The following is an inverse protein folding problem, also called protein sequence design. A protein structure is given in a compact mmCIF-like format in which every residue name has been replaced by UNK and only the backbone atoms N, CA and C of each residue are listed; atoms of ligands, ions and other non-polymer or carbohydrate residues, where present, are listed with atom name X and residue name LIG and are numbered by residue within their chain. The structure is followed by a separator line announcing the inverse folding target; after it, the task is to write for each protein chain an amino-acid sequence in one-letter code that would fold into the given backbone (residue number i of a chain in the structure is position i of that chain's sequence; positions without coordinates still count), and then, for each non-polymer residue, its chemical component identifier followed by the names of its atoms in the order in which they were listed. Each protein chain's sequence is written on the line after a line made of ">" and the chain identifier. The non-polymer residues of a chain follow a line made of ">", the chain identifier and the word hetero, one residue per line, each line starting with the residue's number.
data_IF_985730746073
#
_entry.id   IF_985730746073
#
_cell.length_a   1.000
_cell.length_b   1.000
_cell.length_c   1.000
_cell.angle_alpha   90.00
_cell.angle_beta   90.00
_cell.angle_gamma   90.00
#
_symmetry.space_group_name_H-M   'P 1'
#
loop_
_entity.id
_entity.type
_entity.pdbx_description
1 polymer ?
#
# COMPACT_ATOMS: atom_id res chain seq x y z
N UNK A 1 21.00 14.44 -14.45
CA UNK A 1 20.08 13.80 -13.81
C UNK A 1 20.09 12.65 -14.36
N UNK A 2 20.18 11.88 -15.63
CA UNK A 2 20.56 10.50 -15.52
C UNK A 2 21.64 9.89 -14.96
N UNK A 3 22.97 10.85 -14.60
CA UNK A 3 24.36 10.34 -13.89
C UNK A 3 23.61 9.43 -12.94
N UNK A 4 22.89 10.80 -12.18
CA UNK A 4 22.39 10.67 -10.40
C UNK A 4 21.25 8.94 -10.45
N UNK A 5 20.48 9.09 -11.41
CA UNK A 5 19.81 7.89 -11.43
C UNK A 5 20.24 6.50 -11.88
N UNK A 6 21.38 6.45 -12.55
CA UNK A 6 22.35 5.46 -12.89
C UNK A 6 22.56 5.12 -11.39
N UNK A 7 23.57 5.73 -10.91
CA UNK A 7 24.32 5.71 -9.49
C UNK A 7 23.57 5.70 -8.52
N UNK A 8 22.10 5.84 -8.31
CA UNK A 8 21.83 5.04 -7.21
C UNK A 8 21.15 3.81 -7.61
N UNK A 9 20.49 3.68 -8.92
CA UNK A 9 20.04 2.15 -9.39
C UNK A 9 21.34 1.25 -9.23
N UNK A 10 22.61 1.73 -9.30
CA UNK A 10 24.09 0.60 -8.88
C UNK A 10 24.01 0.82 -7.32
N UNK A 11 23.75 1.81 -6.52
CA UNK A 11 23.80 1.63 -5.30
C UNK A 11 22.86 0.37 -4.92
N UNK A 12 21.20 0.63 -5.03
CA UNK A 12 20.36 -0.39 -4.50
C UNK A 12 20.48 -1.31 -4.78
N UNK A 13 21.23 -1.96 -6.29
CA UNK A 13 21.36 -3.22 -6.07
C UNK A 13 22.59 -3.98 -5.64
N UNK A 14 23.59 -2.73 -5.76
CA UNK A 14 24.94 -3.77 -4.61
C UNK A 14 23.92 -3.54 -3.39
N UNK A 15 23.63 -2.59 -2.41
CA UNK A 15 22.96 -3.53 -0.97
C UNK A 15 21.87 -3.82 -0.90
N UNK A 16 20.97 -4.75 -2.09
CA UNK A 16 19.85 -5.28 -2.27
C UNK A 16 19.13 -4.78 -1.58
N UNK A 17 18.52 -3.64 -1.42
CA UNK A 17 17.66 -2.52 -0.79
C UNK A 17 16.55 -3.40 0.00
N UNK A 18 16.44 -3.75 1.18
CA UNK A 18 15.09 -3.97 1.55
C UNK A 18 13.71 -2.89 1.97
N UNK A 19 14.30 -2.04 1.23
CA UNK A 19 12.80 -0.51 0.94
C UNK A 19 12.25 -1.13 0.00
N UNK A 20 12.52 -1.69 -0.63
CA UNK A 20 11.42 -2.51 -1.48
C UNK A 20 10.15 -3.79 -1.35
N UNK A 21 10.82 -4.00 -0.19
CA UNK A 21 9.66 -5.18 0.74
C UNK A 21 8.83 -4.67 1.29
N UNK A 22 7.46 -5.21 1.26
CA UNK A 22 6.24 -4.98 2.71
C UNK A 22 7.13 -4.82 3.91
N UNK A 23 6.69 -4.22 4.87
CA UNK A 23 6.75 -4.02 5.81
C UNK A 23 6.72 -5.03 6.85
N UNK A 24 6.22 -6.00 6.42
CA UNK A 24 5.68 -7.61 7.16
C UNK A 24 6.18 -8.62 6.15
N UNK A 25 7.10 -8.45 5.45
CA UNK A 25 8.04 -9.05 4.36
C UNK A 25 8.58 -10.34 5.42
N UNK A 26 8.86 -11.47 5.49
CA UNK A 26 9.45 -12.39 6.10
C UNK A 26 10.75 -11.91 5.39
N UNK A 27 10.88 -11.29 4.15
CA UNK A 27 12.71 -11.06 3.62
C UNK A 27 12.92 -9.80 4.12
N UNK A 28 12.19 -8.92 5.18
CA UNK A 28 12.69 -7.85 5.76
C UNK A 28 13.70 -7.93 6.41
N UNK A 29 14.49 -7.37 7.04
CA UNK A 29 15.76 -6.92 7.44
C UNK A 29 17.14 -7.14 6.45
N UNK A 30 17.93 -6.67 7.47
CA UNK A 30 19.33 -6.11 7.08
C UNK A 30 20.07 -7.48 6.47
N UNK A 31 20.02 -8.60 7.05
CA UNK A 31 20.40 -10.02 6.74
C UNK A 31 19.53 -10.72 5.38
N UNK A 32 18.34 -10.76 6.62
CA UNK A 32 17.51 -10.99 5.41
C UNK A 32 17.03 -10.74 3.93
N UNK A 33 17.08 -9.57 3.71
CA UNK A 33 16.89 -9.33 2.11
C UNK A 33 17.86 -9.75 1.23
N UNK A 34 19.41 -9.35 2.07
CA UNK A 34 20.60 -9.74 1.34
C UNK A 34 21.20 -11.36 1.38
N UNK A 35 19.95 -11.97 1.90
CA UNK A 35 19.95 -13.58 1.46
C UNK A 35 20.15 -14.22 -0.34
N UNK A 36 20.80 -14.89 -0.81
CA UNK A 36 20.22 -14.79 -2.22
C UNK A 36 19.44 -15.64 -2.46
N UNK A 37 18.37 -14.79 -3.36
CA UNK A 37 17.07 -15.22 -4.02
C UNK A 37 16.03 -14.66 -2.90
N UNK A 38 16.62 -13.67 -1.64
CA UNK A 38 15.45 -13.40 -0.96
C UNK A 38 14.08 -12.47 -1.95
N UNK A 39 14.39 -11.78 -2.82
CA UNK A 39 13.38 -11.66 -3.34
C UNK A 39 13.85 -10.90 -5.00
N UNK A 40 13.38 -10.87 -6.77
CA UNK A 40 14.26 -10.56 -7.55
C UNK A 40 14.28 -8.86 -7.49
N UNK A 41 15.22 -8.59 -6.81
CA UNK A 41 15.30 -6.72 -6.35
C UNK A 41 15.76 -6.22 -8.36
N UNK A 42 16.05 -7.06 -8.90
CA UNK A 42 16.11 -6.59 -10.59
C UNK A 42 14.66 -6.03 -11.09
N UNK A 43 14.00 -7.08 -10.96
CA UNK A 43 12.71 -7.61 -11.76
C UNK A 43 11.73 -6.00 -11.22
N UNK A 44 11.73 -5.88 -9.81
CA UNK A 44 11.31 -4.97 -8.83
C UNK A 44 11.36 -3.91 -8.89
N UNK A 45 13.05 -3.58 -8.82
CA UNK A 45 13.34 -2.59 -9.58
C UNK A 45 12.94 -1.43 -11.31
N UNK A 46 12.91 -2.75 -11.99
CA UNK A 46 12.43 -1.88 -13.29
C UNK A 46 11.09 -1.81 -13.17
N UNK A 47 10.24 -2.64 -12.17
CA UNK A 47 8.40 -1.86 -11.91
C UNK A 47 8.35 -0.94 -11.25
N UNK A 48 9.72 -0.71 -10.48
CA UNK A 48 9.05 0.49 -10.24
C UNK A 48 9.95 1.93 -10.69
N UNK A 49 10.72 2.03 -11.64
CA UNK A 49 10.87 2.97 -12.79
C UNK A 49 9.95 3.28 -13.42
N UNK A 50 9.54 2.24 -14.14
CA UNK A 50 8.30 2.47 -15.12
C UNK A 50 7.22 3.07 -14.08
N UNK A 51 6.54 2.56 -12.64
CA UNK A 51 5.76 3.03 -12.22
C UNK A 51 6.23 4.71 -12.10
N UNK A 52 7.51 5.27 -11.16
CA UNK A 52 8.04 6.81 -11.24
C UNK A 52 7.87 7.29 -12.59
N UNK A 53 8.19 6.66 -13.59
CA UNK A 53 7.82 7.51 -15.40
C UNK A 53 6.60 7.88 -15.42
N UNK A 54 5.06 6.80 -15.32
CA UNK A 54 4.15 7.69 -14.46
C UNK A 54 3.51 7.66 -16.27
N UNK A 55 4.01 7.04 -17.07
CA UNK A 55 3.88 6.22 -18.36
C UNK A 55 2.16 5.26 -18.29
N UNK A 56 1.17 5.43 -18.81
CA UNK A 56 -0.06 4.53 -19.12
C UNK A 56 0.97 3.18 -20.23
N UNK A 57 1.67 3.61 -20.85
CA UNK A 57 1.94 2.37 -21.53
C UNK A 57 2.79 1.15 -20.86
N UNK A 58 2.94 1.53 -19.83
CA UNK A 58 3.06 0.38 -19.43
C UNK A 58 1.96 -0.48 -18.30
N UNK A 59 1.33 -0.19 -18.40
CA UNK A 59 -0.05 -1.24 -17.97
C UNK A 59 -0.32 -2.34 -18.04
N UNK A 60 -0.27 -2.93 -19.51
CA UNK A 60 0.28 -4.33 -19.38
C UNK A 60 1.55 -5.08 -19.03
N UNK A 61 2.58 -4.39 -18.19
CA UNK A 61 3.86 -4.50 -17.70
C UNK A 61 3.08 -5.26 -16.45
N UNK A 62 2.70 -4.09 -15.53
CA UNK A 62 2.27 -4.42 -14.68
C UNK A 62 1.38 -5.42 -13.65
N UNK A 63 0.35 -5.30 -15.19
CA UNK A 63 -1.20 -6.77 -15.55
C UNK A 63 -0.41 -7.59 -15.40
N UNK A 64 0.60 -8.03 -16.41
CA UNK A 64 1.48 -9.58 -16.30
C UNK A 64 2.57 -9.44 -14.89
N UNK A 65 2.84 -8.49 -13.93
CA UNK A 65 3.45 -8.39 -13.28
C UNK A 65 2.52 -8.99 -11.96
N UNK A 66 1.27 -8.74 -11.58
CA UNK A 66 0.20 -8.93 -10.88
C UNK A 66 -0.42 -10.21 -10.86
N UNK A 67 0.16 -11.14 -11.85
CA UNK A 67 0.46 -12.96 -12.21
C UNK A 67 1.65 -13.45 -11.60
N UNK A 68 2.68 -12.69 -11.45
CA UNK A 68 3.81 -13.45 -10.66
C UNK A 68 4.10 -14.32 -10.07
N UNK A 69 4.40 -15.81 -9.87
CA UNK A 69 4.59 -16.33 -8.71
C UNK A 69 5.31 -15.20 -7.40
N UNK A 70 5.96 -14.16 -7.05
CA UNK A 70 6.59 -13.59 -6.33
C UNK A 70 5.63 -12.76 -5.70
N UNK A 71 5.20 -12.84 -4.51
CA UNK A 71 4.40 -11.42 -3.73
C UNK A 71 5.11 -10.27 -3.98
N UNK A 72 6.20 -10.14 -3.92
CA UNK A 72 6.97 -8.84 -4.15
C UNK A 72 6.79 -8.69 -5.64
N UNK A 73 6.91 -9.23 -6.39
CA UNK A 73 6.92 -8.67 -8.01
C UNK A 73 5.06 -8.29 -8.12
N UNK A 74 4.52 -9.15 -7.68
CA UNK A 74 2.51 -8.75 -8.06
C UNK A 74 3.17 -7.05 -7.37
N UNK A 75 3.27 -7.37 -5.62
CA UNK A 75 2.71 -6.15 -5.19
C UNK A 75 3.19 -4.79 -6.03
N UNK A 76 4.37 -4.87 -6.38
CA UNK A 76 5.01 -4.07 -7.60
C UNK A 76 4.62 -3.62 -9.02
N UNK A 77 3.64 -4.46 -8.91
CA UNK A 77 2.46 -4.39 -10.34
C UNK A 77 1.37 -4.13 -9.97
N UNK A 78 0.70 -3.92 -8.73
CA UNK A 78 -0.34 -3.05 -7.78
C UNK A 78 -0.23 -1.69 -7.83
N UNK A 79 1.31 -1.55 -7.10
CA UNK A 79 1.73 0.03 -6.82
C UNK A 79 1.90 0.36 -7.67
N UNK A 80 2.25 -0.08 -9.38
CA UNK A 80 2.18 0.75 -10.27
C UNK A 80 0.95 1.24 -11.19
N UNK A 81 0.15 -0.18 -10.77
CA UNK A 81 -1.32 0.34 -11.31
C UNK A 81 -1.84 1.59 -10.35
N UNK A 82 -1.84 1.94 -9.40
CA UNK A 82 -2.44 2.55 -8.17
C UNK A 82 -1.76 3.96 -8.83
N UNK A 83 0.01 3.91 -9.14
CA UNK A 83 0.52 5.26 -9.48
C UNK A 83 0.01 6.03 -10.81
N UNK A 84 -0.77 4.89 -11.77
CA UNK A 84 -1.12 5.09 -12.89
C UNK A 84 -3.07 5.76 -12.75
N UNK A 85 -3.69 5.19 -11.82
CA UNK A 85 -5.11 4.97 -11.58
C UNK A 85 -5.55 6.71 -11.80
N UNK A 86 -4.87 7.93 -11.74
CA UNK A 86 -5.76 9.27 -11.76
C UNK A 86 -5.35 9.35 -13.74
N UNK A 87 -4.80 7.82 -14.25
CA UNK A 87 -5.02 8.22 -15.80
C UNK A 87 -6.23 7.22 -16.54
N UNK A 88 -7.25 7.86 -16.98
CA UNK A 88 -8.27 7.32 -17.73
C UNK A 88 -7.74 6.00 -18.50
N UNK A 89 -6.39 5.96 -18.79
CA UNK A 89 -6.02 4.50 -19.84
C UNK A 89 -5.92 3.64 -19.02
N UNK A 90 -5.76 3.64 -17.63
CA UNK A 90 -5.82 2.38 -16.57
C UNK A 90 -7.04 1.68 -16.45
N UNK A 91 -8.07 1.99 -16.72
CA UNK A 91 -9.50 1.88 -16.83
C UNK A 91 -9.33 -0.09 -17.49
N UNK A 92 -8.78 -0.52 -18.07
CA UNK A 92 -8.78 -1.38 -18.71
C UNK A 92 -8.17 -2.87 -17.78
N UNK A 93 -7.54 -2.19 -16.73
CA UNK A 93 -6.49 -2.76 -15.74
C UNK A 93 -7.49 -3.27 -14.46
N UNK A 94 -8.92 -2.55 -14.46
CA UNK A 94 -9.74 -3.48 -13.31
C UNK A 94 -10.09 -4.64 -13.51
N UNK A 95 -10.22 -5.78 -14.61
CA UNK A 95 -10.54 -6.72 -14.15
C UNK A 95 -8.90 -7.79 -13.96
N UNK A 96 -8.09 -7.12 -14.03
CA UNK A 96 -6.55 -7.68 -13.26
C UNK A 96 -6.60 -7.32 -11.83
N UNK A 97 -7.33 -6.24 -11.81
CA UNK A 97 -7.05 -5.70 -10.31
C UNK A 97 -8.02 -6.22 -9.27
N UNK A 98 -9.32 -6.72 -9.51
CA UNK A 98 -10.69 -7.42 -9.03
C UNK A 98 -9.80 -9.27 -8.61
N UNK A 99 -9.32 -9.16 -9.50
CA UNK A 99 -8.35 -10.64 -9.30
C UNK A 99 -6.94 -10.16 -8.22
N UNK A 100 -6.72 -8.99 -8.39
CA UNK A 100 -5.67 -8.94 -7.42
C UNK A 100 -5.89 -8.71 -6.09
N UNK A 101 -7.28 -8.20 -5.44
CA UNK A 101 -8.30 -7.85 -4.83
C UNK A 101 -8.19 -9.04 -3.81
N UNK A 102 -8.45 -10.14 -4.31
CA UNK A 102 -8.41 -11.11 -3.40
C UNK A 102 -7.17 -12.24 -3.15
N UNK A 103 -5.67 -11.67 -3.41
CA UNK A 103 -4.88 -12.04 -3.43
C UNK A 103 -4.45 -12.42 -1.67
N UNK A 104 -3.75 -13.75 -1.43
CA UNK A 104 -3.65 -14.00 -0.05
C UNK A 104 -2.44 -12.97 0.81
N UNK A 105 -2.10 -12.40 -0.08
CA UNK A 105 -0.80 -11.67 0.68
C UNK A 105 -1.45 -9.83 0.52
N UNK A 106 -1.63 -9.79 1.75
CA UNK A 106 -2.46 -8.13 2.00
C UNK A 106 -1.30 -7.06 1.87
N UNK A 107 -0.10 -7.51 1.43
CA UNK A 107 0.69 -6.24 1.20
C UNK A 107 0.72 -5.82 -0.82
N UNK A 108 -0.18 -7.01 -1.11
CA UNK A 108 -0.54 -7.05 -3.16
C UNK A 108 -2.04 -6.50 -3.13
N UNK A 109 -2.77 -6.94 -1.86
CA UNK A 109 -4.46 -6.57 -2.48
C UNK A 109 -4.27 -5.45 -1.88
N UNK A 110 -3.57 -4.94 -0.60
CA UNK A 110 -3.72 -3.35 -0.26
C UNK A 110 -4.68 -2.49 -1.46
N UNK A 111 -2.85 -1.88 -2.34
CA UNK A 111 -2.69 -1.11 -3.35
C UNK A 111 -3.54 -1.60 -4.22
N UNK A 112 -4.13 -2.93 -4.64
CA UNK A 112 -4.39 -3.05 -5.73
C UNK A 112 -5.88 -2.54 -5.65
N UNK A 113 -6.27 -2.89 -4.09
CA UNK A 113 -7.97 -2.18 -3.85
C UNK A 113 -8.01 -0.94 -4.45
N UNK A 114 -7.11 -0.58 -3.92
CA UNK A 114 -6.40 1.09 -3.68
C UNK A 114 -6.93 1.45 -4.91
N UNK A 115 -6.15 1.18 -6.45
CA UNK A 115 -5.60 1.52 -7.55
C UNK A 115 -7.33 1.17 -7.84
N UNK A 116 -7.82 0.13 -7.80
CA UNK A 116 -9.36 -0.87 -7.92
C UNK A 116 -11.08 0.83 -7.78
N UNK A 117 -10.13 0.82 -6.41
CA UNK A 117 -11.42 1.85 -6.27
C UNK A 117 -11.24 3.25 -6.72
N UNK A 118 -9.81 4.06 -6.96
CA UNK A 118 -9.59 5.18 -7.88
C UNK A 118 -9.96 4.91 -9.04
N UNK A 119 -9.95 3.85 -9.57
CA UNK A 119 -10.61 3.94 -11.30
C UNK A 119 -12.17 3.64 -11.33
N UNK A 120 -12.66 2.92 -10.78
CA UNK A 120 -13.95 2.60 -10.74
C UNK A 120 -14.68 2.59 -9.61
N UNK A 121 -14.21 2.97 -8.24
CA UNK A 121 -15.07 3.36 -7.45
C UNK A 121 -15.74 1.92 -6.75
N UNK A 122 -14.86 0.57 -7.33
CA UNK A 122 -15.85 -1.09 -7.04
C UNK A 122 -15.83 -0.79 -5.58
N UNK A 123 -16.99 -0.98 -5.19
CA UNK A 123 -17.53 -1.60 -3.19
C UNK A 123 -16.54 -2.74 -3.07
N UNK A 124 -16.33 -3.31 -3.88
CA UNK A 124 -15.55 -5.02 -3.15
C UNK A 124 -14.01 -4.26 -2.88
N UNK A 125 -13.46 -3.43 -3.54
CA UNK A 125 -12.10 -2.89 -3.23
C UNK A 125 -12.65 -2.08 -2.11
N UNK A 126 -12.90 -1.29 -1.20
CA UNK A 126 -13.77 -1.11 -0.43
C UNK A 126 -13.79 -1.63 1.19
N UNK A 127 -14.42 -2.63 0.74
CA UNK A 127 -14.91 -4.21 1.80
C UNK A 127 -13.09 -4.96 2.13
N UNK A 128 -12.53 -5.15 0.82
CA UNK A 128 -11.00 -5.63 1.27
C UNK A 128 -10.49 -4.84 1.84
N UNK A 129 -10.31 -3.80 1.50
CA UNK A 129 -9.52 -2.99 2.62
C UNK A 129 -9.99 -2.44 4.31
N UNK A 130 -11.65 -2.60 4.25
CA UNK A 130 -11.76 -2.32 5.35
C UNK A 130 -11.86 -3.91 6.06
N UNK A 131 -11.75 -4.51 5.27
CA UNK A 131 -11.88 -6.59 6.09
C UNK A 131 -9.82 -6.33 6.67
N UNK A 132 -9.14 -5.98 5.97
CA UNK A 132 -7.76 -6.00 6.27
C UNK A 132 -7.32 -5.30 7.25
N UNK A 133 -8.30 -3.74 7.37
CA UNK A 133 -8.00 -3.03 8.78
C UNK A 133 -8.63 -3.43 9.51
N UNK A 134 -9.50 -4.24 9.31
CA UNK A 134 -10.59 -4.75 10.59
C UNK A 134 -9.72 -6.12 11.57
N UNK A 135 -9.34 -6.89 10.59
CA UNK A 135 -9.00 -8.22 11.02
C UNK A 135 -7.39 -9.38 10.76
N UNK A 136 -6.95 -8.45 10.22
CA UNK A 136 -5.15 -8.89 9.71
C UNK A 136 -4.75 -8.99 11.09
N UNK A 137 -3.62 -9.69 11.36
CA UNK A 137 -2.96 -10.22 12.05
C UNK A 137 -1.84 -8.99 12.22
N UNK A 138 -1.12 -8.82 10.95
CA UNK A 138 -0.27 -7.68 11.09
C UNK A 138 -0.26 -6.14 10.76
N UNK A 139 -0.26 -5.44 11.68
CA UNK A 139 -0.52 -3.96 12.34
C UNK A 139 0.19 -3.57 11.05
N UNK A 140 1.25 -3.45 10.50
CA UNK A 140 1.86 -2.54 9.00
C UNK A 140 0.75 -2.95 8.20
N UNK A 141 -0.21 -4.21 7.70
CA UNK A 141 -1.02 -3.88 6.83
C UNK A 141 -2.59 -3.31 6.85
N UNK A 142 -2.84 -3.65 8.21
CA UNK A 142 -3.53 -2.77 8.93
C UNK A 142 -3.89 -1.42 8.95
N UNK A 143 -2.23 -0.93 8.81
CA UNK A 143 -1.72 0.80 8.89
C UNK A 143 -1.86 1.02 7.02
N UNK A 144 -1.46 0.31 6.67
CA UNK A 144 -1.37 0.78 4.55
C UNK A 144 -2.66 0.47 4.55
N UNK A 145 -3.82 -0.50 4.82
CA UNK A 145 -4.99 -0.54 4.68
C UNK A 145 -5.62 0.91 5.36
N UNK A 146 -5.71 1.54 6.40
CA UNK A 146 -6.22 2.69 6.95
C UNK A 146 -5.67 3.55 6.30
N UNK A 147 -4.43 3.86 5.61
CA UNK A 147 -3.96 5.25 4.74
C UNK A 147 -4.43 4.59 2.97
N UNK A 148 -4.42 3.86 2.76
CA UNK A 148 -5.36 3.61 1.22
C UNK A 148 -6.97 4.20 1.43
N UNK A 149 -7.22 3.75 2.58
CA UNK A 149 -8.88 4.02 2.89
C UNK A 149 -8.87 5.61 3.08
N UNK A 150 -7.91 6.35 3.73
CA UNK A 150 -7.97 7.90 3.79
C UNK A 150 -7.84 8.74 2.30
N UNK A 151 -7.54 7.84 1.55
CA UNK A 151 -7.16 9.17 -0.05
C UNK A 151 -8.24 8.30 -0.68
N UNK A 152 -9.59 7.68 0.08
CA UNK A 152 -10.73 7.46 -1.12
C UNK A 152 -11.95 8.21 -0.62
N UNK A 153 -13.14 7.45 -1.60
CA UNK A 153 -14.13 8.76 -1.44
C UNK A 153 -14.91 8.28 0.00
N UNK A 154 -15.02 9.36 0.87
CA UNK A 154 -15.34 9.06 2.38
C UNK A 154 -16.60 8.85 2.30
N UNK A 155 -17.31 8.86 1.44
CA UNK A 155 -19.06 8.63 1.48
C UNK A 155 -18.92 6.81 1.15
N UNK A 156 -18.27 6.36 0.34
CA UNK A 156 -17.91 5.18 0.68
C UNK A 156 -17.45 4.43 1.78
N UNK A 157 -16.33 5.15 2.19
CA UNK A 157 -15.59 4.65 3.61
C UNK A 157 -16.78 4.57 4.59
N UNK A 158 -17.61 5.53 4.86
CA UNK A 158 -18.60 5.75 6.02
C UNK A 158 -19.06 4.55 6.52
N UNK A 159 -19.45 3.59 5.08
CA UNK A 159 -20.14 2.12 5.87
C UNK A 159 -19.34 1.29 6.40
N UNK A 160 -17.86 1.34 6.75
CA UNK A 160 -17.09 0.51 7.30
C UNK A 160 -16.65 1.24 8.66
N UNK A 161 -17.08 2.49 8.82
CA UNK A 161 -16.78 3.09 10.01
C UNK A 161 -16.39 2.36 11.22
N UNK A 162 -16.79 1.27 11.59
CA UNK A 162 -16.64 0.66 13.01
C UNK A 162 -15.23 -0.56 12.51
N UNK A 163 -14.93 -0.95 11.31
CA UNK A 163 -13.47 -1.36 11.26
C UNK A 163 -12.28 0.34 11.54
N UNK A 164 -12.47 1.26 11.27
CA UNK A 164 -11.72 2.39 11.71
C UNK A 164 -11.79 2.84 13.16
N UNK A 165 -12.65 2.45 13.61
CA UNK A 165 -13.53 3.09 14.75
C UNK A 165 -11.99 1.89 15.60
N UNK A 166 -12.41 0.63 14.90
CA UNK A 166 -11.75 -0.77 16.10
C UNK A 166 -10.01 -0.46 16.08
N UNK A 167 -9.86 -0.17 14.77
CA UNK A 167 -8.32 0.43 14.50
C UNK A 167 -8.03 1.87 15.24
N UNK A 168 -8.42 2.36 15.36
CA UNK A 168 -8.27 3.82 16.27
C UNK A 168 -8.28 3.57 17.55
N UNK A 169 -8.75 3.07 18.22
CA UNK A 169 -8.52 2.12 19.44
C UNK A 169 -7.45 1.35 19.79
N UNK A 170 -6.63 0.65 18.54
CA UNK A 170 -5.23 0.13 18.88
C UNK A 170 -4.47 1.40 19.77
N UNK A 171 -3.90 0.15 20.44
CA UNK A 171 -2.69 1.28 21.47
C UNK A 171 -1.71 0.54 20.50
N UNK A 172 -1.68 0.54 19.40
CA UNK A 172 -0.52 0.82 18.55
C UNK A 172 -0.02 1.86 18.10
N UNK A 173 0.66 2.81 18.28
CA UNK A 173 0.70 4.37 18.02
C UNK A 173 0.39 4.66 16.55
N UNK A 174 1.18 3.85 15.45
CA UNK A 174 0.57 4.36 14.07
C UNK A 174 -0.29 3.84 13.67
N UNK A 175 -0.85 3.09 13.91
CA UNK A 175 -2.44 2.26 13.30
C UNK A 175 -3.75 3.20 14.32
N UNK A 176 -3.23 3.31 15.59
CA UNK A 176 -4.46 4.22 16.25
C UNK A 176 -4.10 5.86 15.74
N UNK A 177 -3.20 6.19 15.47
CA UNK A 177 -3.00 7.75 14.98
C UNK A 177 -3.72 7.71 13.69
N UNK A 178 -3.03 6.66 12.57
CA UNK A 178 -3.69 6.88 11.19
C UNK A 178 -5.15 6.79 11.20
N UNK A 179 -5.52 5.48 12.00
CA UNK A 179 -7.43 5.48 11.82
C UNK A 179 -8.14 6.58 13.01
N UNK A 180 -7.69 7.38 13.85
CA UNK A 180 -8.27 8.29 14.25
C UNK A 180 -8.18 10.06 13.34
N UNK A 181 -7.54 10.02 12.42
CA UNK A 181 -6.87 11.37 11.36
C UNK A 181 -8.49 10.85 10.53
N UNK A 182 -8.59 9.87 10.08
CA UNK A 182 -9.46 8.81 8.96
C UNK A 182 -10.93 9.14 9.90
N UNK A 183 -10.96 8.60 10.90
CA UNK A 183 -12.25 8.97 11.53
C UNK A 183 -12.77 10.43 11.64
N UNK A 184 -11.89 11.51 11.84
CA UNK A 184 -11.83 13.00 11.82
C UNK A 184 -12.38 13.16 10.62
N UNK A 185 -11.17 13.05 9.61
CA UNK A 185 -12.25 12.91 8.02
C UNK A 185 -13.42 12.71 7.68
N UNK A 186 -13.57 11.02 8.24
CA UNK A 186 -15.24 10.71 7.98
C UNK A 186 -16.03 11.42 8.76
N UNK A 187 -15.71 12.15 9.84
CA UNK A 187 -16.44 13.29 10.86
C UNK A 187 -16.79 14.50 9.98
N UNK A 188 -16.00 15.52 9.27
CA UNK A 188 -15.64 16.59 8.51
C UNK A 188 -15.08 17.81 9.73
N UNK A 189 -14.43 16.96 11.06
CA UNK A 189 -14.05 17.73 12.11
C UNK A 189 -12.79 17.74 12.09
N UNK A 190 -11.89 17.36 11.22
CA UNK A 190 -10.36 17.68 11.22
C UNK A 190 -9.93 19.27 11.38
N UNK A 191 -9.12 19.54 12.36
CA UNK A 191 -8.48 20.74 12.07
C UNK A 191 -7.12 20.34 12.61
N UNK A 192 -6.10 21.39 12.29
CA UNK A 192 -4.43 21.23 12.49
C UNK A 192 -3.95 20.72 13.82
N UNK A 193 -5.04 21.45 15.13
CA UNK A 193 -5.11 21.46 16.44
C UNK A 193 -5.55 19.84 16.70
N UNK A 194 -6.06 19.06 15.92
CA UNK A 194 -6.62 17.75 16.42
C UNK A 194 -5.47 16.29 17.01
N UNK A 195 -6.21 15.62 18.18
CA UNK A 195 -5.01 15.43 18.13
C UNK A 195 -5.00 13.71 18.14
N UNK A 196 -4.31 14.01 16.92
CA UNK A 196 -3.93 12.51 16.06
C UNK A 196 -2.87 11.34 16.95
N UNK A 197 -2.34 12.25 17.32
CA UNK A 197 -0.97 12.02 18.01
C UNK A 197 -1.03 12.12 19.38
N UNK A 198 -0.99 11.26 20.37
CA UNK A 198 -1.09 11.04 21.50
C UNK A 198 0.43 10.82 22.54
N UNK A 199 0.57 12.13 21.89
CA UNK A 199 2.39 12.14 22.79
C UNK A 199 2.83 11.53 24.22
N UNK A 200 1.24 12.04 25.08
CA UNK A 200 1.36 12.12 26.45
C UNK A 200 1.41 10.51 26.24
N UNK A 201 0.27 9.89 25.35
CA UNK A 201 0.45 7.79 25.76
C UNK A 201 2.02 7.82 25.41
N UNK A 202 2.72 7.84 24.65
CA UNK A 202 3.99 7.51 24.18
C UNK A 202 5.29 7.79 25.57
N UNK A 203 4.48 9.05 25.87
CA UNK A 203 5.81 8.94 26.98
C UNK A 203 5.37 8.35 28.08
N UNK A 204 3.83 8.27 28.53
CA UNK A 204 3.91 7.50 29.84
C UNK A 204 4.04 5.47 29.80
N UNK A 205 4.25 5.11 28.17
CA UNK A 205 4.50 3.65 28.02
C UNK A 205 5.58 3.41 28.08
N UNK A 206 6.46 4.57 28.98
CA UNK A 206 7.98 3.97 29.04
C UNK A 206 8.14 3.43 30.89
#
# INVERSE_FOLDING_TARGET
>A
ESELRGALRTHILAVHDNGFLAEDSPAQGWDKSRAPGAYPLERVLALADRGADRDASAVEDFLAALADRDPTVRRWGAIGLLALAPDRAVGPAAEGLRRAIEDPDASVATPAAEALARITGDEAAYRTLAGILLDHDSVWSRLEAANALTFLELDRVRPYRDAVEAAAASGHEYLGSAARYLLFQLDGTYTPESAVFDVSAILSAR
#
